data_IF_930889100809
#
_entry.id   IF_930889100809
#
_cell.length_a   1.000
_cell.length_b   1.000
_cell.length_c   1.000
_cell.angle_alpha   90.00
_cell.angle_beta   90.00
_cell.angle_gamma   90.00
#
_symmetry.space_group_name_H-M   'P 1'
#
loop_
_entity.id
_entity.type
_entity.pdbx_description
1 polymer ?
#
# COMPACT_ATOMS: atom_id res chain seq x y z
N UNK A 1 -6.30 5.54 -7.28
CA UNK A 1 -7.80 5.04 -6.51
C UNK A 1 -8.51 4.71 -7.42
N UNK A 2 -8.83 3.33 -6.80
CA UNK A 2 -10.16 3.18 -7.19
C UNK A 2 -11.33 3.91 -6.49
N UNK A 3 -12.14 4.23 -6.96
CA UNK A 3 -13.45 4.63 -5.69
C UNK A 3 -13.80 3.61 -5.17
N UNK A 4 -13.85 2.75 -5.71
CA UNK A 4 -14.23 1.33 -4.86
C UNK A 4 -13.55 0.58 -3.42
N UNK A 5 -12.15 1.12 -3.99
CA UNK A 5 -11.34 1.10 -2.77
C UNK A 5 -11.64 1.98 -1.35
N UNK A 6 -11.35 3.20 -1.82
CA UNK A 6 -11.82 4.15 -0.89
C UNK A 6 -13.59 4.32 -0.23
N UNK A 7 -14.35 3.89 -0.89
CA UNK A 7 -15.60 3.45 -0.21
C UNK A 7 -15.52 2.41 0.33
N UNK A 8 -14.92 1.32 0.39
CA UNK A 8 -15.02 0.02 0.68
C UNK A 8 -14.07 0.22 2.35
N UNK A 9 -13.31 1.15 1.93
CA UNK A 9 -12.23 1.69 3.12
C UNK A 9 -12.67 2.42 4.41
N UNK A 10 -13.73 3.54 4.14
CA UNK A 10 -15.04 4.42 4.54
C UNK A 10 -15.74 3.72 5.03
N UNK A 11 -16.26 2.65 4.45
CA UNK A 11 -17.68 1.59 4.92
C UNK A 11 -17.34 0.78 5.78
N UNK A 12 -16.32 -0.03 5.96
CA UNK A 12 -15.34 -0.79 7.02
C UNK A 12 -14.79 0.01 7.82
N UNK A 13 -14.28 1.00 8.47
CA UNK A 13 -14.41 2.03 9.39
C UNK A 13 -15.43 2.65 9.91
N UNK A 14 -16.44 3.08 8.96
CA UNK A 14 -17.69 3.62 9.70
C UNK A 14 -19.09 1.86 9.99
N UNK A 15 -18.80 1.13 9.47
CA UNK A 15 -19.67 0.14 10.05
C UNK A 15 -18.71 -0.64 11.32
N UNK A 16 -17.46 -0.70 11.95
CA UNK A 16 -17.09 -0.93 12.92
C UNK A 16 -17.39 0.16 14.23
N UNK A 17 -17.04 1.47 13.87
CA UNK A 17 -17.04 2.56 14.54
C UNK A 17 -18.77 2.84 15.14
N UNK A 18 -19.59 2.71 13.86
CA UNK A 18 -21.00 2.16 14.30
C UNK A 18 -21.67 0.98 15.41
N UNK A 19 -20.55 0.10 14.82
CA UNK A 19 -21.21 -1.14 15.74
C UNK A 19 -20.63 -0.86 17.34
N UNK A 20 -19.66 0.13 17.53
CA UNK A 20 -19.05 0.27 18.72
C UNK A 20 -19.73 1.20 19.32
N UNK A 21 -20.13 2.30 18.96
CA UNK A 21 -21.32 3.42 19.21
C UNK A 21 -22.69 2.69 20.19
N UNK A 22 -23.13 1.36 18.98
CA UNK A 22 -24.67 0.44 19.14
C UNK A 22 -24.94 -0.22 20.99
N UNK A 23 -23.05 -0.51 20.87
CA UNK A 23 -22.99 -0.97 22.26
C UNK A 23 -22.63 -0.57 23.36
N UNK A 24 -22.67 0.59 23.71
CA UNK A 24 -22.29 0.85 25.02
C UNK A 24 -21.39 2.23 24.98
N UNK A 25 -21.07 2.81 23.41
CA UNK A 25 -19.99 3.71 22.75
C UNK A 25 -18.35 3.82 23.12
N UNK A 26 -17.75 4.83 23.05
CA UNK A 26 -15.95 4.43 21.98
C UNK A 26 -15.21 4.06 23.70
N UNK A 27 -15.85 4.41 24.74
CA UNK A 27 -15.20 4.51 26.19
C UNK A 27 -14.65 3.34 26.06
N UNK A 28 -15.15 2.24 26.10
CA UNK A 28 -14.58 0.93 26.52
C UNK A 28 -13.33 0.00 25.82
N UNK A 29 -13.31 0.74 24.15
CA UNK A 29 -12.31 0.73 23.58
C UNK A 29 -11.16 1.22 23.23
N UNK A 30 -11.26 2.39 24.04
CA UNK A 30 -10.15 3.70 24.22
C UNK A 30 -8.73 3.18 25.81
N UNK A 31 -8.51 2.24 25.92
CA UNK A 31 -7.45 2.00 27.20
C UNK A 31 -6.08 2.78 26.83
N UNK A 32 -5.56 3.01 27.62
CA UNK A 32 -4.42 3.67 27.60
C UNK A 32 -3.22 2.51 27.23
N UNK A 33 -3.04 1.83 28.22
CA UNK A 33 -2.67 0.52 27.91
C UNK A 33 -2.17 -0.67 26.89
N UNK A 34 -3.75 -0.35 26.78
CA UNK A 34 -3.58 -1.49 25.55
C UNK A 34 -3.06 -0.63 24.18
N UNK A 35 -3.56 0.60 24.04
CA UNK A 35 -2.83 2.07 22.71
C UNK A 35 -1.37 1.30 23.08
N UNK A 36 -0.51 1.55 24.12
CA UNK A 36 0.76 1.59 24.50
C UNK A 36 1.37 0.55 23.69
N UNK A 37 0.50 -1.15 24.31
CA UNK A 37 1.05 -2.48 23.79
C UNK A 37 1.50 -2.49 22.53
N UNK A 38 0.10 -2.25 21.94
CA UNK A 38 -0.16 -2.71 20.46
C UNK A 38 0.34 -2.11 19.39
N UNK A 39 0.42 -0.23 19.32
CA UNK A 39 1.20 0.99 18.95
C UNK A 39 2.53 0.64 19.10
N UNK A 40 2.98 0.92 20.37
CA UNK A 40 4.28 0.81 20.87
C UNK A 40 5.06 -0.49 20.16
N UNK A 41 4.58 -1.84 20.62
CA UNK A 41 4.93 -2.93 20.61
C UNK A 41 5.34 -3.53 19.10
N UNK A 42 4.48 -3.14 18.34
CA UNK A 42 4.39 -3.53 17.02
C UNK A 42 5.37 -2.67 16.65
N UNK A 43 5.71 -1.34 16.68
CA UNK A 43 6.47 -0.30 16.06
C UNK A 43 7.91 -0.97 16.59
N UNK A 44 8.39 -1.00 17.73
CA UNK A 44 9.62 -1.93 17.97
C UNK A 44 9.60 -3.47 17.47
N UNK A 45 8.46 -3.96 17.60
CA UNK A 45 8.57 -5.57 16.68
C UNK A 45 8.81 -5.60 15.08
N UNK A 46 8.41 -4.53 14.44
CA UNK A 46 8.41 -4.46 13.12
C UNK A 46 10.04 -3.72 13.05
N UNK A 47 10.56 -2.68 14.06
CA UNK A 47 12.19 -2.24 13.85
C UNK A 47 12.83 -3.35 14.37
N UNK A 48 12.37 -4.51 14.72
CA UNK A 48 13.48 -5.79 14.98
C UNK A 48 13.35 -6.67 13.78
N UNK A 49 12.40 -6.74 13.27
CA UNK A 49 12.00 -7.87 11.80
C UNK A 49 12.65 -7.19 11.52
N UNK A 50 13.17 -5.54 10.69
CA UNK A 50 13.75 -5.51 9.58
C UNK A 50 14.92 -4.66 9.46
N UNK A 51 15.93 -4.57 8.97
CA UNK A 51 16.39 -3.21 8.92
C UNK A 51 16.11 -2.42 9.04
N UNK A 52 17.20 -1.13 9.48
CA UNK A 52 16.65 -0.05 9.47
C UNK A 52 16.57 0.84 8.94
N UNK A 53 17.56 0.75 7.78
CA UNK A 53 17.37 1.70 6.71
C UNK A 53 15.66 1.28 5.88
N UNK A 54 15.59 0.05 5.82
CA UNK A 54 14.08 -0.18 4.91
C UNK A 54 12.80 0.19 6.12
N UNK A 55 13.19 0.08 7.29
CA UNK A 55 12.07 0.15 7.90
C UNK A 55 11.68 2.04 8.08
N UNK A 56 13.09 3.10 8.03
CA UNK A 56 12.83 4.25 7.88
C UNK A 56 12.64 4.84 6.20
N UNK A 57 12.52 3.90 5.60
CA UNK A 57 12.03 4.22 3.67
C UNK A 57 10.74 3.78 4.06
N UNK A 58 10.24 3.14 4.60
CA UNK A 58 8.70 2.36 4.62
C UNK A 58 7.81 3.81 5.01
N UNK A 59 7.99 4.77 5.36
CA UNK A 59 6.95 5.93 6.31
C UNK A 59 7.38 6.68 5.02
N UNK A 60 8.03 6.95 4.41
CA UNK A 60 7.93 7.81 2.71
C UNK A 60 7.32 6.85 1.51
N UNK A 61 7.08 5.93 1.77
CA UNK A 61 6.06 4.77 0.75
C UNK A 61 4.99 4.52 1.57
N UNK A 62 4.65 5.10 2.55
CA UNK A 62 3.29 4.43 3.04
C UNK A 62 2.28 5.49 2.44
N UNK A 63 2.16 6.55 1.90
CA UNK A 63 1.30 7.15 1.21
C UNK A 63 0.92 6.47 -0.20
N UNK A 64 2.17 5.44 -0.53
CA UNK A 64 1.60 4.63 -2.19
C UNK A 64 0.40 3.55 -1.73
N UNK A 65 0.54 3.12 -0.46
CA UNK A 65 -0.45 2.40 0.21
C UNK A 65 -1.68 2.98 0.36
N UNK A 66 -1.94 4.22 0.06
CA UNK A 66 -3.41 4.93 0.39
C UNK A 66 -3.50 5.21 -1.15
N UNK A 67 -2.51 6.01 -1.60
CA UNK A 67 -2.56 6.10 -3.54
C UNK A 67 -1.68 5.27 -4.21
N UNK A 68 -2.13 3.82 -4.67
CA UNK A 68 -1.89 2.92 -5.29
C UNK A 68 -1.44 4.05 -6.95
N UNK A 69 -0.32 3.78 -7.18
CA UNK A 69 0.15 4.05 -8.56
C UNK A 69 -0.98 3.44 -9.76
N UNK A 70 -1.89 3.83 -10.40
CA UNK A 70 -2.85 3.38 -11.20
C UNK A 70 -2.06 3.40 -12.54
N UNK A 71 -1.17 2.74 -12.84
CA UNK A 71 -0.75 2.29 -13.95
C UNK A 71 -1.69 1.81 -15.17
N UNK A 72 -1.57 2.23 -16.01
CA UNK A 72 -2.95 2.17 -17.28
C UNK A 72 -2.55 0.86 -17.57
N UNK A 73 -3.18 -0.50 -17.62
CA UNK A 73 -3.13 -2.10 -18.21
C UNK A 73 -3.05 -1.47 -19.99
N UNK A 74 -3.22 -0.62 -20.40
CA UNK A 74 -3.46 -0.61 -21.77
C UNK A 74 -2.31 0.28 -22.41
N UNK A 75 -1.60 1.20 -21.72
CA UNK A 75 -0.08 1.62 -22.03
C UNK A 75 0.51 0.32 -21.95
N UNK A 76 0.52 -0.30 -21.10
CA UNK A 76 1.59 -1.37 -20.72
C UNK A 76 1.26 -2.39 -21.65
N UNK A 77 0.59 -2.38 -21.93
CA UNK A 77 0.44 -3.85 -23.17
C UNK A 77 0.92 -3.02 -24.37
N UNK A 78 0.72 -2.23 -24.76
CA UNK A 78 1.38 -1.15 -25.60
C UNK A 78 2.75 -1.44 -25.81
N UNK A 79 3.18 -1.35 -24.29
CA UNK A 79 4.78 -1.10 -24.11
C UNK A 79 5.17 -2.71 -23.95
N UNK A 80 4.88 -3.63 -24.16
CA UNK A 80 5.44 -4.61 -24.06
C UNK A 80 5.56 -4.95 -25.30
N UNK A 81 4.06 -4.66 -26.10
CA UNK A 81 3.77 -5.28 -27.69
C UNK A 81 5.57 -4.27 -28.43
N UNK A 82 5.63 -2.99 -27.81
CA UNK A 82 6.70 -2.36 -28.34
C UNK A 82 8.24 -3.17 -28.42
N UNK A 83 8.55 -3.54 -26.98
CA UNK A 83 8.96 -3.77 -26.08
C UNK A 83 9.58 -5.60 -27.21
N UNK A 84 8.93 -6.02 -27.32
CA UNK A 84 8.78 -7.53 -27.55
C UNK A 84 8.72 -7.28 -29.56
N UNK A 85 8.21 -6.65 -29.90
CA UNK A 85 8.87 -6.15 -31.39
C UNK A 85 10.27 -5.56 -31.45
N UNK A 86 11.24 -4.77 -30.45
CA UNK A 86 12.30 -4.35 -30.56
C UNK A 86 13.14 -5.57 -30.68
N UNK A 87 12.67 -6.20 -29.37
CA UNK A 87 13.46 -7.75 -29.39
C UNK A 87 13.55 -8.29 -30.37
N UNK A 88 12.60 -8.62 -31.24
CA UNK A 88 12.34 -9.64 -32.07
C UNK A 88 13.19 -8.85 -33.46
N UNK A 89 13.44 -7.86 -33.77
CA UNK A 89 13.98 -7.33 -34.99
C UNK A 89 15.33 -7.03 -34.48
N UNK A 90 15.44 -6.65 -34.06
CA UNK A 90 16.78 -5.93 -32.98
C UNK A 90 17.90 -6.90 -32.06
N UNK A 91 17.09 -8.00 -31.82
CA UNK A 91 17.96 -9.02 -30.59
C UNK A 91 17.78 -7.64 -29.17
N UNK A 92 18.23 -9.11 -28.15
CA UNK A 92 18.29 -8.61 -26.92
C UNK A 92 18.74 -7.58 -26.32
N UNK A 93 19.66 -6.89 -27.44
CA UNK A 93 20.87 -5.85 -26.56
C UNK A 93 20.17 -4.76 -27.19
N UNK A 94 19.26 -4.47 -27.91
CA UNK A 94 18.06 -3.40 -27.88
C UNK A 94 17.51 -2.84 -26.93
N UNK A 95 17.49 -3.67 -26.11
CA UNK A 95 16.49 -3.37 -24.78
C UNK A 95 17.29 -2.72 -23.75
N UNK A 96 18.05 -2.75 -24.04
CA UNK A 96 19.24 -1.90 -22.66
C UNK A 96 19.26 -0.57 -23.02
N UNK A 97 18.77 0.32 -23.80
CA UNK A 97 18.28 1.53 -23.83
C UNK A 97 17.27 2.03 -24.05
N UNK A 98 16.11 1.56 -23.53
CA UNK A 98 14.88 1.91 -23.59
C UNK A 98 14.17 2.20 -21.97
N UNK A 99 13.67 2.72 -21.82
CA UNK A 99 13.23 3.56 -20.46
C UNK A 99 12.23 2.34 -19.77
N UNK A 100 12.83 2.04 -18.69
CA UNK A 100 11.55 1.14 -17.89
C UNK A 100 10.65 1.53 -16.97
#
# INVERSE_FOLDING_TARGET
MDIASLIGMIGAVGMIVGAMISNGGLGPYLHTASTLIVVGGTFFGVMYSTPLPRFLASFGVMAKAFLPPVKKQEDMIERMVDLAGIARKDGMMALEGQEV
#
